data_IF_586520722475
#
_entry.id   IF_586520722475
#
_cell.length_a   1.000
_cell.length_b   1.000
_cell.length_c   1.000
_cell.angle_alpha   90.00
_cell.angle_beta   90.00
_cell.angle_gamma   90.00
#
_symmetry.space_group_name_H-M   'P 1'
#
loop_
_entity.id
_entity.type
_entity.pdbx_description
1 polymer ?
#
# COMPACT_ATOMS: atom_id res chain seq x y z
N UNK A 1 17.45 16.48 7.20
CA UNK A 1 18.11 15.62 6.26
C UNK A 1 16.63 14.60 6.17
N UNK A 2 16.40 15.06 4.97
CA UNK A 2 14.87 13.34 5.02
C UNK A 2 15.54 12.54 4.92
N UNK A 3 14.80 11.36 4.97
CA UNK A 3 14.66 10.01 4.26
C UNK A 3 14.97 9.73 3.09
N UNK A 4 16.47 9.04 2.24
CA UNK A 4 16.00 8.88 1.04
C UNK A 4 15.01 7.51 0.75
N UNK A 5 14.96 7.46 -0.62
CA UNK A 5 13.89 6.47 -1.26
C UNK A 5 13.74 4.87 -0.19
N UNK A 6 15.27 4.51 -0.12
CA UNK A 6 15.67 2.78 0.14
C UNK A 6 15.85 3.21 1.40
N UNK A 7 16.15 4.22 1.95
CA UNK A 7 15.78 4.23 3.71
C UNK A 7 14.71 4.31 4.04
N UNK A 8 13.55 5.28 3.81
CA UNK A 8 12.22 5.03 3.64
C UNK A 8 11.75 3.83 3.22
N UNK A 9 11.97 2.90 2.19
CA UNK A 9 11.01 1.67 1.81
C UNK A 9 11.69 0.63 3.03
N UNK A 10 13.12 0.98 3.14
CA UNK A 10 13.35 -0.50 4.64
C UNK A 10 12.93 0.21 5.67
N UNK A 11 12.39 1.27 6.01
CA UNK A 11 12.56 1.50 7.52
C UNK A 11 10.69 1.43 7.71
N UNK A 12 9.89 1.66 6.52
CA UNK A 12 8.21 1.74 6.70
C UNK A 12 7.83 0.97 5.91
N UNK A 13 8.14 0.46 4.79
CA UNK A 13 7.41 -0.82 4.30
C UNK A 13 8.02 -1.81 4.57
N UNK A 14 9.30 -2.67 4.67
CA UNK A 14 9.87 -3.91 4.68
C UNK A 14 8.84 -4.33 5.38
N UNK A 15 8.83 -3.97 7.17
CA UNK A 15 7.98 -4.36 7.77
C UNK A 15 6.41 -5.27 7.50
N UNK A 16 6.03 -4.36 6.88
CA UNK A 16 4.77 -4.62 5.99
C UNK A 16 4.86 -6.04 5.09
N UNK A 17 5.74 -6.25 4.61
CA UNK A 17 6.05 -7.39 3.87
C UNK A 17 6.85 -8.27 4.02
N UNK A 18 7.81 -8.35 5.39
CA UNK A 18 8.02 -9.89 5.93
C UNK A 18 8.15 -10.81 6.30
N UNK A 19 6.46 -10.83 6.48
CA UNK A 19 5.41 -11.81 6.56
C UNK A 19 5.69 -13.05 5.51
N UNK A 20 5.34 -11.93 4.36
CA UNK A 20 5.26 -12.95 3.13
C UNK A 20 6.29 -13.33 1.86
N UNK A 21 6.16 -14.77 1.77
CA UNK A 21 7.94 -14.95 1.28
C UNK A 21 8.03 -14.43 -0.11
N UNK A 22 7.16 -14.14 -0.79
CA UNK A 22 7.12 -13.75 -1.90
C UNK A 22 7.29 -12.22 -2.07
N UNK A 23 7.46 -11.74 -1.38
CA UNK A 23 8.25 -10.58 -1.17
C UNK A 23 9.27 -10.09 -1.57
N UNK A 24 10.11 -11.25 -0.80
CA UNK A 24 12.02 -10.78 -1.24
C UNK A 24 12.22 -10.11 -0.17
N UNK A 25 11.27 -9.39 0.99
CA UNK A 25 11.83 -8.45 1.68
C UNK A 25 11.87 -6.77 0.74
N UNK A 26 11.47 -6.58 -0.43
CA UNK A 26 11.31 -5.92 -1.21
C UNK A 26 13.12 -5.28 -1.41
N UNK A 27 13.72 -6.04 -1.55
CA UNK A 27 15.30 -6.21 -2.13
C UNK A 27 15.44 -6.63 -3.50
N UNK A 28 14.44 -6.98 -4.03
CA UNK A 28 14.84 -7.72 -5.23
C UNK A 28 13.34 -6.60 -6.44
N UNK A 29 13.65 -6.72 -7.63
CA UNK A 29 12.78 -6.19 -8.29
C UNK A 29 11.73 -6.38 -8.80
N UNK A 30 10.85 -7.54 -8.28
CA UNK A 30 9.97 -8.30 -8.08
C UNK A 30 9.49 -9.04 -7.66
N UNK A 31 8.31 -9.68 -7.01
CA UNK A 31 7.48 -10.11 -6.24
C UNK A 31 7.67 -11.52 -6.71
N UNK A 32 7.68 -13.12 -6.27
CA UNK A 32 7.36 -14.04 -6.52
C UNK A 32 5.82 -14.83 -6.32
N UNK A 33 5.24 -15.02 -6.41
CA UNK A 33 3.87 -16.23 -6.15
C UNK A 33 3.85 -16.97 -6.51
N UNK A 34 3.90 -18.18 -5.68
CA UNK A 34 3.51 -19.92 -6.31
C UNK A 34 1.61 -20.35 -6.19
N UNK A 35 1.31 -19.88 -7.67
CA UNK A 35 -0.38 -20.05 -8.26
C UNK A 35 -0.30 -21.57 -8.06
N UNK A 36 -0.94 -22.03 -7.20
CA UNK A 36 -1.81 -23.43 -7.75
C UNK A 36 -2.27 -23.43 -9.26
N UNK A 37 -2.25 -23.62 -10.43
CA UNK A 37 -2.85 -23.98 -11.69
C UNK A 37 -4.39 -24.56 -11.46
N UNK A 38 -4.82 -24.93 -10.16
CA UNK A 38 -6.15 -25.28 -10.35
C UNK A 38 -7.22 -24.30 -9.71
N UNK A 39 -6.31 -22.95 -9.02
CA UNK A 39 -7.12 -21.82 -8.57
C UNK A 39 -7.21 -20.39 -9.79
N UNK A 40 -8.44 -19.80 -9.57
CA UNK A 40 -8.72 -18.43 -10.61
C UNK A 40 -7.98 -17.40 -9.72
N UNK A 41 -6.96 -16.58 -9.99
CA UNK A 41 -6.70 -15.22 -9.68
C UNK A 41 -7.80 -14.24 -9.87
N UNK A 42 -8.07 -13.16 -8.76
CA UNK A 42 -9.48 -12.10 -9.37
C UNK A 42 -7.83 -10.92 -8.56
N UNK A 43 -8.53 -10.29 -9.54
CA UNK A 43 -7.00 -9.32 -9.46
C UNK A 43 -8.15 -7.70 -8.99
N UNK A 44 -8.13 -6.95 -8.32
CA UNK A 44 -8.89 -5.70 -8.66
C UNK A 44 -7.41 -4.46 -8.44
N UNK A 45 -7.44 -3.45 -9.32
CA UNK A 45 -6.80 -2.02 -8.55
C UNK A 45 -7.47 -0.55 -8.65
N UNK A 46 -7.43 0.04 -7.55
CA UNK A 46 -8.06 1.43 -7.22
C UNK A 46 -6.76 2.22 -7.46
N UNK A 47 -7.14 3.92 -7.31
CA UNK A 47 -5.89 4.47 -6.72
C UNK A 47 -7.20 5.54 -6.28
N UNK A 48 -6.27 6.10 -5.52
CA UNK A 48 -6.99 7.49 -4.65
C UNK A 48 -6.12 8.50 -4.89
N UNK A 49 -6.45 9.81 -4.97
CA UNK A 49 -6.07 10.79 -5.52
C UNK A 49 -6.50 12.06 -4.59
N UNK A 50 -5.33 12.51 -3.63
CA UNK A 50 -5.03 14.02 -2.94
C UNK A 50 -6.10 15.27 -3.93
N UNK A 51 -7.04 16.08 -3.00
CA UNK A 51 -7.75 16.69 -3.13
C UNK A 51 -8.82 16.66 -4.09
N UNK A 52 -9.20 14.82 -4.63
CA UNK A 52 -10.24 14.39 -5.30
C UNK A 52 -11.29 13.40 -4.06
N UNK A 53 -10.38 12.15 -3.22
CA UNK A 53 -10.85 11.32 -3.42
C UNK A 53 -10.43 11.74 -1.08
N UNK A 54 -9.32 12.16 -1.06
CA UNK A 54 -8.93 12.74 0.09
C UNK A 54 -8.64 13.91 0.08
N UNK A 55 -8.81 14.94 1.22
CA UNK A 55 -8.58 16.17 1.16
C UNK A 55 -7.05 16.89 2.23
N UNK A 56 -6.33 15.81 2.91
CA UNK A 56 -5.45 16.07 3.82
C UNK A 56 -5.84 16.73 4.96
N UNK A 57 -6.61 17.17 5.46
CA UNK A 57 -7.52 17.12 6.74
C UNK A 57 -7.67 15.76 7.66
N UNK A 58 -8.04 14.72 6.85
CA UNK A 58 -8.18 13.18 7.34
C UNK A 58 -6.97 12.75 8.22
N UNK A 59 -7.02 12.04 9.31
CA UNK A 59 -5.88 11.19 9.43
C UNK A 59 -5.40 10.13 8.69
N UNK A 60 -4.08 10.48 8.49
CA UNK A 60 -3.59 9.73 7.63
C UNK A 60 -3.81 8.28 7.46
N UNK A 61 -3.28 7.43 8.44
CA UNK A 61 -4.13 6.27 8.77
C UNK A 61 -4.90 5.74 8.34
N UNK A 62 -6.46 6.41 8.27
CA UNK A 62 -7.65 6.48 7.72
C UNK A 62 -7.78 6.53 6.31
N UNK A 63 -7.39 7.36 5.73
CA UNK A 63 -6.47 7.27 4.26
C UNK A 63 -5.51 5.67 4.00
N UNK A 64 -4.56 5.62 4.60
CA UNK A 64 -4.52 4.07 3.89
C UNK A 64 -5.32 3.08 4.33
N UNK A 65 -6.25 2.89 5.25
CA UNK A 65 -7.64 1.58 5.38
C UNK A 65 -8.47 2.28 4.43
N UNK A 66 -8.68 3.48 4.23
CA UNK A 66 -9.61 3.84 2.63
C UNK A 66 -9.47 3.22 1.85
N UNK A 67 -7.63 3.11 1.44
CA UNK A 67 -7.22 2.62 -0.52
C UNK A 67 -7.18 1.14 0.05
N UNK A 68 -6.88 0.82 0.86
CA UNK A 68 -7.01 -1.22 1.07
C UNK A 68 -8.55 -1.23 0.98
N UNK A 69 -9.03 -0.66 1.68
CA UNK A 69 -10.73 -1.04 1.69
C UNK A 69 -11.65 -0.70 0.27
N UNK A 70 -11.23 -0.06 -0.14
CA UNK A 70 -11.77 -0.01 -1.41
C UNK A 70 -11.59 -1.17 -2.33
N UNK A 71 -10.12 -1.53 -2.26
CA UNK A 71 -9.84 -2.93 -2.98
C UNK A 71 -10.38 -4.21 -2.50
N UNK A 72 -10.38 -4.47 -0.92
CA UNK A 72 -10.93 -5.13 -0.45
C UNK A 72 -12.27 -5.52 -0.52
N UNK A 73 -13.23 -4.59 -0.92
CA UNK A 73 -14.93 -4.42 -1.15
C UNK A 73 -14.74 -5.10 -2.37
N UNK A 74 -13.92 -4.45 -3.78
CA UNK A 74 -13.95 -5.44 -4.78
C UNK A 74 -13.87 -6.99 -4.96
N UNK A 75 -12.79 -6.78 -3.61
CA UNK A 75 -12.53 -8.98 -3.62
C UNK A 75 -13.60 -9.52 -2.90
N UNK A 76 -13.68 -8.94 -2.04
CA UNK A 76 -15.34 -8.95 -2.00
C UNK A 76 -16.93 -9.46 -2.39
N UNK A 77 -17.00 -8.62 -3.43
CA UNK A 77 -18.14 -8.34 -4.50
C UNK A 77 -17.72 -9.92 -5.64
N UNK A 78 -16.48 -10.35 -5.36
CA UNK A 78 -16.28 -11.30 -6.41
C UNK A 78 -15.96 -12.43 -5.85
N UNK A 79 -16.18 -12.64 -4.51
CA UNK A 79 -16.33 -13.53 -3.55
C UNK A 79 -14.89 -14.50 -3.23
N UNK A 80 -13.48 -13.24 -3.71
CA UNK A 80 -12.38 -13.84 -3.36
C UNK A 80 -12.00 -13.60 -2.31
N UNK A 81 -11.00 -14.20 -1.33
CA UNK A 81 -10.29 -14.08 -0.34
C UNK A 81 -8.82 -13.28 -0.83
N UNK A 82 -9.03 -12.05 -0.40
CA UNK A 82 -7.43 -11.53 -0.53
C UNK A 82 -6.10 -12.36 0.28
N UNK A 83 -5.53 -11.70 -0.37
CA UNK A 83 -4.12 -12.78 -0.18
C UNK A 83 -3.13 -11.77 0.02
N UNK A 84 -2.54 -11.05 -1.30
CA UNK A 84 -1.28 -10.16 -1.16
C UNK A 84 -1.79 -8.94 -2.57
N UNK A 85 -0.80 -7.55 -1.60
CA UNK A 85 -1.26 -6.42 -2.79
C UNK A 85 0.04 -5.95 -3.08
N UNK A 86 0.03 -4.97 -4.10
CA UNK A 86 1.14 -4.25 -4.71
C UNK A 86 0.36 -2.31 -4.40
N UNK A 87 1.57 -1.98 -3.61
CA UNK A 87 1.38 -0.08 -3.49
C UNK A 87 1.94 0.30 -4.47
N UNK A 88 1.77 1.30 -5.24
CA UNK A 88 2.46 2.83 -5.89
C UNK A 88 2.04 3.65 -5.22
N UNK A 89 2.87 4.77 -4.22
CA UNK A 89 2.82 5.57 -4.16
C UNK A 89 3.50 6.81 -4.03
N UNK A 90 2.36 7.82 -4.94
CA UNK A 90 3.05 9.24 -5.83
C UNK A 90 2.99 9.87 -4.22
N UNK A 91 3.85 10.81 -3.79
CA UNK A 91 4.09 11.37 -2.70
C UNK A 91 4.35 12.95 -3.17
N UNK A 92 2.92 13.85 -2.86
CA UNK A 92 2.87 14.98 -3.32
C UNK A 92 3.00 15.71 -1.62
N UNK A 93 3.09 16.98 -1.99
CA UNK A 93 3.21 17.93 -0.31
C UNK A 93 2.38 17.49 0.54
N UNK A 94 2.92 17.91 1.83
CA UNK A 94 2.37 17.40 3.10
C UNK A 94 1.71 18.14 3.86
N UNK A 95 0.29 18.39 3.99
CA UNK A 95 0.01 19.64 4.61
C UNK A 95 -0.05 19.80 5.86
N UNK A 96 0.53 18.79 7.07
CA UNK A 96 0.75 18.79 8.09
C UNK A 96 2.19 17.95 8.35
N UNK A 97 2.92 18.44 9.45
CA UNK A 97 3.94 17.93 9.61
C UNK A 97 5.15 17.56 8.48
N UNK A 98 5.62 16.34 8.73
CA UNK A 98 6.66 16.19 7.86
C UNK A 98 6.23 14.82 6.81
N UNK A 99 7.38 14.82 5.57
CA UNK A 99 6.78 13.70 4.91
C UNK A 99 7.09 12.34 5.42
N UNK A 100 7.80 12.10 6.27
CA UNK A 100 8.16 10.75 7.29
C UNK A 100 7.24 10.29 7.91
N UNK A 101 6.60 11.84 8.72
CA UNK A 101 5.32 11.45 9.37
C UNK A 101 4.16 10.66 9.08
N UNK A 102 4.12 11.70 7.98
CA UNK A 102 2.87 11.17 6.88
C UNK A 102 3.35 9.86 6.67
N UNK A 103 3.83 8.93 5.95
CA UNK A 103 4.21 7.75 5.87
C UNK A 103 4.17 7.13 7.08
N UNK A 104 4.72 7.40 7.82
CA UNK A 104 4.66 6.51 9.54
C UNK A 104 3.46 6.24 9.54
N UNK A 105 2.49 6.83 9.91
CA UNK A 105 0.92 7.19 9.97
C UNK A 105 -0.16 6.49 8.91
N UNK A 106 0.54 6.42 7.23
CA UNK A 106 0.19 5.68 6.61
C UNK A 106 0.51 4.48 6.98
N UNK A 107 1.35 3.86 7.05
CA UNK A 107 1.87 2.48 7.03
C UNK A 107 1.16 2.06 8.38
N UNK A 108 1.06 2.39 9.34
CA UNK A 108 0.60 2.23 10.70
C UNK A 108 -1.07 1.58 10.60
N UNK A 109 -1.66 2.37 9.22
CA UNK A 109 -2.78 2.37 9.03
C UNK A 109 -2.87 1.00 8.10
N UNK A 110 -2.29 1.06 7.14
CA UNK A 110 -2.00 0.01 6.24
C UNK A 110 -1.78 -1.53 7.09
N UNK A 111 -1.35 -1.45 7.88
CA UNK A 111 -0.51 -2.80 8.98
C UNK A 111 -1.98 -3.25 9.64
N UNK A 112 -2.81 -2.01 10.19
CA UNK A 112 -4.11 -2.13 10.93
C UNK A 112 -4.81 -3.21 10.40
N UNK A 113 -4.82 -2.83 8.84
CA UNK A 113 -6.40 -3.18 7.89
C UNK A 113 -5.41 -4.98 7.52
N UNK A 114 -4.03 -4.38 7.22
CA UNK A 114 -3.27 -6.38 6.64
C UNK A 114 -3.35 -7.05 7.97
N UNK A 115 -3.45 -7.04 9.11
CA UNK A 115 -3.19 -7.81 10.55
C UNK A 115 -5.19 -8.20 10.35
N UNK A 116 -6.17 -7.09 10.34
CA UNK A 116 -7.30 -7.47 10.22
C UNK A 116 -7.87 -8.75 8.95
N UNK A 117 -7.44 -8.40 7.80
CA UNK A 117 -7.87 -9.28 6.75
C UNK A 117 -6.79 -10.20 6.33
N UNK A 118 -5.82 -10.43 6.61
CA UNK A 118 -4.98 -11.30 6.77
C UNK A 118 -4.09 -11.45 5.29
N UNK A 119 -4.46 -9.84 4.59
CA UNK A 119 -3.63 -9.39 3.21
C UNK A 119 -2.15 -9.04 3.50
N UNK A 120 -1.32 -9.24 2.61
CA UNK A 120 0.20 -8.65 2.81
C UNK A 120 0.41 -7.90 1.55
N UNK A 121 1.52 -6.61 1.57
CA UNK A 121 1.98 -6.49 1.31
C UNK A 121 3.51 -6.67 0.57
N UNK A 122 3.53 -7.19 -0.90
CA UNK A 122 4.32 -7.94 -1.69
C UNK A 122 5.40 -7.10 -2.58
N UNK A 123 5.35 -6.06 -2.62
CA UNK A 123 5.76 -4.93 -3.73
C UNK A 123 5.30 -3.80 -3.84
N UNK A 124 5.90 -3.01 -4.85
CA UNK A 124 5.20 -1.56 -5.58
C UNK A 124 6.33 -0.78 -5.74
N UNK A 125 5.65 0.76 -5.83
CA UNK A 125 7.01 1.99 -5.96
C UNK A 125 6.21 3.12 -5.32
N UNK A 126 7.73 3.82 -4.86
CA UNK A 126 7.40 5.03 -4.30
C UNK A 126 8.14 5.99 -4.79
N UNK A 127 7.81 7.34 -5.31
CA UNK A 127 8.25 8.22 -5.73
C UNK A 127 7.49 9.29 -4.85
N UNK A 128 8.39 10.65 -5.01
CA UNK A 128 8.22 12.13 -4.55
C UNK A 128 7.75 13.13 -5.96
N UNK A 129 6.94 14.11 -5.65
CA UNK A 129 6.79 14.81 -6.28
C UNK A 129 6.25 16.07 -5.97
N UNK A 130 5.77 17.32 -6.66
CA UNK A 130 5.25 18.49 -6.53
C UNK A 130 3.56 18.64 -7.07
N UNK A 131 3.04 17.40 -7.49
CA UNK A 131 1.60 17.16 -7.89
C UNK A 131 1.14 16.41 -6.24
N UNK A 132 -0.27 16.52 -6.55
CA UNK A 132 -1.06 15.80 -5.82
C UNK A 132 -0.94 14.27 -5.03
N UNK A 133 -0.85 14.13 -3.95
CA UNK A 133 -0.32 12.57 -3.28
C UNK A 133 -1.71 11.55 -3.94
N UNK A 134 -0.90 10.53 -4.66
CA UNK A 134 -1.68 9.21 -5.48
C UNK A 134 -1.33 7.96 -4.98
N UNK A 135 -2.51 7.63 -4.32
CA UNK A 135 -2.57 5.97 -4.03
C UNK A 135 -2.64 5.15 -4.79
N UNK A 136 -2.21 4.32 -5.49
CA UNK A 136 -2.83 3.08 -6.10
C UNK A 136 -2.23 1.67 -5.93
N UNK A 137 -3.15 0.94 -5.29
CA UNK A 137 -3.18 -0.78 -4.86
C UNK A 137 -3.53 -1.70 -5.76
N UNK A 138 -3.12 -2.70 -6.06
CA UNK A 138 -3.31 -3.50 -6.72
C UNK A 138 -3.32 -4.69 -5.75
N UNK A 139 -4.19 -5.57 -5.88
CA UNK A 139 -4.33 -6.53 -4.84
C UNK A 139 -5.18 -8.07 -5.74
N UNK A 140 -4.48 -9.23 -5.15
CA UNK A 140 -4.89 -10.07 -5.58
C UNK A 140 -5.74 -11.49 -4.37
#
# INVERSE_FOLDING_TARGET
MGLDEFDRIKKYFRPLASIERGSLNLLDDAAESPVDVASKIVISSDALVGGIHFFGEEEVDLIAQKSLRTNLSDMAAMGATPWVYTLSLSLGPVIKGTLDQWVASFVKGLKKDQDKYDVRLIGGDTVTGSGPTVISITIL
#
